data_IF_838437769546
#
_entry.id   IF_838437769546
#
_cell.length_a   1.000
_cell.length_b   1.000
_cell.length_c   1.000
_cell.angle_alpha   90.00
_cell.angle_beta   90.00
_cell.angle_gamma   90.00
#
_symmetry.space_group_name_H-M   'P 1'
#
loop_
_entity.id
_entity.type
_entity.pdbx_description
1 polymer ?
#
# COMPACT_ATOMS: atom_id res chain seq x y z
N UNK A 1 7.65 -25.84 15.13
CA UNK A 1 6.42 -24.72 15.96
C UNK A 1 7.05 -23.50 15.98
N UNK A 2 5.83 -22.58 15.68
CA UNK A 2 6.36 -21.41 15.94
C UNK A 2 5.17 -20.42 17.23
N UNK A 3 5.62 -19.74 17.88
CA UNK A 3 4.91 -19.39 19.04
C UNK A 3 4.08 -18.01 18.74
N UNK A 4 2.81 -17.91 19.42
CA UNK A 4 2.20 -16.93 19.44
C UNK A 4 2.40 -15.68 20.12
N UNK A 5 3.16 -14.64 19.51
CA UNK A 5 3.04 -13.13 19.73
C UNK A 5 2.07 -12.32 20.32
N UNK A 6 2.34 -11.80 21.42
CA UNK A 6 0.94 -10.50 22.28
C UNK A 6 1.79 -9.82 22.35
N UNK A 7 0.77 -8.51 22.56
CA UNK A 7 1.37 -7.42 22.83
C UNK A 7 0.84 -7.30 24.41
N UNK A 8 1.13 -6.89 25.20
CA UNK A 8 0.68 -6.52 26.45
C UNK A 8 0.44 -4.85 26.71
N UNK A 9 -0.74 -4.59 27.95
CA UNK A 9 -0.80 -3.05 28.34
C UNK A 9 0.34 -1.99 27.74
N UNK A 10 1.80 -2.18 27.93
CA UNK A 10 2.67 -1.19 27.95
C UNK A 10 2.87 -1.35 26.37
N UNK A 11 2.48 -1.91 25.69
CA UNK A 11 2.72 -2.04 23.91
C UNK A 11 4.01 -3.31 24.03
N UNK A 12 4.34 -3.82 24.90
CA UNK A 12 5.59 -4.96 24.44
C UNK A 12 5.19 -5.94 24.48
N UNK A 13 6.08 -6.65 23.48
CA UNK A 13 6.01 -7.67 22.16
C UNK A 13 6.29 -8.93 23.15
N UNK A 14 5.48 -9.94 23.60
CA UNK A 14 5.81 -11.04 24.21
C UNK A 14 5.27 -12.67 23.63
N UNK A 15 6.13 -13.57 23.67
CA UNK A 15 5.74 -14.92 23.06
C UNK A 15 5.25 -15.83 24.21
N UNK A 16 4.28 -16.36 24.06
CA UNK A 16 3.38 -17.05 25.27
C UNK A 16 4.01 -18.60 24.85
N UNK A 17 4.36 -19.35 25.54
CA UNK A 17 5.25 -20.43 25.75
C UNK A 17 4.60 -21.65 25.30
N UNK A 18 3.24 -21.76 25.75
CA UNK A 18 2.41 -22.92 25.40
C UNK A 18 1.38 -22.15 23.96
N UNK A 19 1.23 -21.41 23.73
CA UNK A 19 0.35 -21.05 22.69
C UNK A 19 1.29 -21.67 21.29
N UNK A 20 1.09 -22.59 20.51
CA UNK A 20 1.38 -22.23 19.03
C UNK A 20 0.35 -21.45 17.91
N UNK A 21 1.25 -20.57 17.17
CA UNK A 21 1.23 -19.91 16.06
C UNK A 21 -0.10 -20.59 15.16
N UNK A 22 -1.46 -19.65 15.18
CA UNK A 22 -2.29 -19.60 14.18
C UNK A 22 -2.11 -18.74 12.66
N UNK A 23 -2.41 -18.82 12.13
CA UNK A 23 -2.20 -17.71 10.96
C UNK A 23 -4.41 -17.95 10.56
N UNK A 24 -4.73 -16.90 9.45
CA UNK A 24 -5.91 -16.52 8.84
C UNK A 24 -5.84 -17.04 7.61
N UNK A 25 -6.52 -17.83 6.80
CA UNK A 25 -6.89 -18.13 5.17
C UNK A 25 -8.47 -17.99 4.99
N UNK A 26 -8.70 -17.06 4.50
CA UNK A 26 -10.02 -16.24 4.67
C UNK A 26 -10.75 -16.05 6.21
N UNK A 27 -12.01 -17.08 6.43
CA UNK A 27 -12.19 -17.59 7.62
C UNK A 27 -11.93 -18.65 8.32
N UNK A 28 -11.11 -19.16 7.73
CA UNK A 28 -10.38 -20.59 8.26
C UNK A 28 -9.08 -20.18 9.06
N UNK A 29 -9.00 -20.44 10.25
CA UNK A 29 -7.84 -20.89 11.45
C UNK A 29 -6.94 -21.77 10.46
N UNK A 30 -5.64 -21.38 10.64
CA UNK A 30 -4.68 -22.49 10.15
C UNK A 30 -3.24 -22.43 10.62
N UNK A 31 -2.68 -23.58 10.93
CA UNK A 31 -1.38 -23.87 11.38
C UNK A 31 -0.14 -23.10 10.14
N UNK A 32 0.66 -22.34 9.96
CA UNK A 32 1.29 -21.82 8.96
C UNK A 32 2.28 -23.31 8.39
N UNK A 33 1.92 -23.19 7.40
CA UNK A 33 3.16 -24.13 6.39
C UNK A 33 4.79 -23.43 7.27
N UNK A 34 5.78 -24.19 7.48
CA UNK A 34 6.90 -23.60 7.80
C UNK A 34 7.58 -23.09 6.37
N UNK A 35 7.25 -23.63 4.76
CA UNK A 35 7.95 -23.08 3.97
C UNK A 35 7.39 -21.59 3.56
N UNK A 36 6.23 -21.37 4.04
CA UNK A 36 5.20 -20.00 4.06
C UNK A 36 5.85 -19.09 5.25
N UNK A 37 6.95 -19.60 6.07
CA UNK A 37 7.13 -18.50 6.83
C UNK A 37 8.54 -18.14 6.86
N UNK A 38 8.95 -16.76 6.62
CA UNK A 38 10.02 -16.63 6.63
C UNK A 38 10.76 -15.06 7.56
N UNK A 39 12.30 -15.56 7.77
CA UNK A 39 12.36 -14.45 9.14
C UNK A 39 12.07 -12.45 8.31
N UNK A 40 11.35 -12.21 9.71
CA UNK A 40 10.77 -10.91 9.61
C UNK A 40 11.68 -9.94 9.07
N UNK A 41 11.50 -9.20 7.50
CA UNK A 41 12.59 -8.80 6.84
C UNK A 41 12.61 -7.40 7.21
N UNK A 42 14.34 -6.77 7.01
CA UNK A 42 14.55 -5.48 7.70
C UNK A 42 13.88 -4.33 6.60
N UNK A 43 13.08 -3.64 8.03
CA UNK A 43 12.25 -2.63 7.70
C UNK A 43 10.62 -2.98 7.63
N UNK A 44 9.86 -4.21 8.15
CA UNK A 44 8.84 -4.35 8.63
C UNK A 44 8.53 -3.56 9.56
N UNK A 45 7.03 -3.40 10.36
CA UNK A 45 6.95 -2.62 11.38
C UNK A 45 6.00 -3.78 12.01
N UNK A 46 6.42 -3.94 13.46
CA UNK A 46 5.56 -4.75 14.44
C UNK A 46 4.39 -3.82 14.63
N UNK A 47 3.08 -4.36 14.71
CA UNK A 47 2.14 -3.66 15.39
C UNK A 47 1.29 -4.40 16.40
N UNK A 48 0.64 -3.44 17.03
CA UNK A 48 -0.37 -4.32 18.28
C UNK A 48 -1.59 -4.04 17.35
N UNK A 49 -2.48 -4.83 17.53
CA UNK A 49 -4.05 -4.75 17.14
C UNK A 49 -4.93 -4.88 18.12
N UNK A 50 -5.33 -3.33 18.41
CA UNK A 50 -6.19 -2.81 19.53
C UNK A 50 -7.54 -4.12 19.27
N UNK A 51 -8.18 -4.45 20.47
CA UNK A 51 -9.55 -5.04 20.70
C UNK A 51 -9.14 -6.57 19.85
N UNK A 52 -8.19 -6.77 19.54
CA UNK A 52 -7.97 -8.43 18.89
C UNK A 52 -7.10 -9.34 19.67
N UNK A 53 -8.16 -10.02 20.78
CA UNK A 53 -7.82 -11.18 20.85
C UNK A 53 -7.07 -12.59 20.63
N UNK A 54 -5.57 -12.61 20.63
CA UNK A 54 -4.49 -13.47 20.07
C UNK A 54 -5.64 -14.88 20.48
N UNK A 55 -5.20 -15.81 19.00
CA UNK A 55 -5.77 -17.12 19.30
C UNK A 55 -4.35 -17.68 18.48
N UNK A 56 -4.64 -19.16 19.58
CA UNK A 56 -3.54 -20.03 19.14
C UNK A 56 -3.75 -21.54 19.54
N UNK A 57 -2.68 -23.08 19.21
CA UNK A 57 -3.39 -23.71 19.79
C UNK A 57 -2.59 -24.13 21.24
N UNK A 58 -3.13 -25.08 22.02
CA UNK A 58 -2.90 -25.12 22.84
C UNK A 58 -3.45 -26.24 23.20
N UNK A 59 -2.26 -27.93 23.50
CA UNK A 59 -2.87 -28.97 24.08
C UNK A 59 -3.79 -29.58 22.60
N UNK A 60 -3.65 -29.30 21.33
CA UNK A 60 -4.12 -29.50 19.86
C UNK A 60 -5.48 -29.21 20.28
N UNK A 61 -5.96 -28.19 20.90
CA UNK A 61 -7.09 -27.48 20.89
C UNK A 61 -7.33 -25.93 20.89
N UNK A 62 -8.06 -25.21 19.77
CA UNK A 62 -8.12 -23.97 19.49
C UNK A 62 -8.52 -22.97 21.17
N UNK A 63 -7.39 -21.99 21.65
CA UNK A 63 -7.72 -21.45 22.87
C UNK A 63 -7.44 -19.85 22.63
N UNK A 64 -8.11 -19.03 22.93
CA UNK A 64 -8.33 -17.45 23.35
C UNK A 64 -7.12 -17.21 24.05
N UNK A 65 -6.00 -16.48 23.99
CA UNK A 65 -4.66 -15.61 25.09
C UNK A 65 -6.24 -14.22 25.50
N UNK A 66 -6.81 -14.32 26.57
CA UNK A 66 -7.84 -13.32 26.82
C UNK A 66 -6.75 -12.76 28.34
N UNK A 67 -5.75 -12.56 28.48
CA UNK A 67 -5.21 -12.14 29.59
C UNK A 67 -3.17 -12.45 29.29
N UNK A 68 -2.89 -11.61 29.92
CA UNK A 68 -0.99 -11.50 30.21
C UNK A 68 -1.08 -12.94 31.55
N UNK A 69 -0.14 -13.62 30.69
CA UNK A 69 -0.10 -14.60 31.67
C UNK A 69 0.67 -14.55 32.90
N UNK A 70 1.90 -13.11 32.59
CA UNK A 70 2.75 -12.63 33.94
C UNK A 70 2.08 -11.61 34.60
N UNK A 71 0.91 -11.12 33.86
CA UNK A 71 -0.48 -10.64 34.77
C UNK A 71 -1.74 -10.78 34.44
N UNK A 72 -1.93 -11.88 35.24
CA UNK A 72 -3.97 -12.46 34.71
C UNK A 72 -4.11 -11.29 35.07
N UNK A 73 -5.71 -11.06 34.53
CA UNK A 73 -6.69 -10.16 34.36
C UNK A 73 -6.20 -9.02 33.49
N UNK A 74 -5.43 -8.48 32.98
CA UNK A 74 -4.85 -7.47 31.69
C UNK A 74 -4.85 -8.09 30.58
N UNK A 75 -5.45 -7.67 29.82
CA UNK A 75 -5.85 -7.29 28.50
C UNK A 75 -4.37 -7.47 27.35
N UNK A 76 -4.35 -8.04 26.71
CA UNK A 76 -3.67 -8.51 25.78
C UNK A 76 -4.05 -8.21 23.91
N UNK A 77 -3.16 -7.64 23.27
CA UNK A 77 -3.57 -7.64 21.86
C UNK A 77 -2.84 -8.73 20.95
N UNK A 78 -3.63 -9.00 19.79
CA UNK A 78 -2.72 -9.50 18.76
C UNK A 78 -1.89 -8.65 17.88
N UNK A 79 -0.77 -9.46 17.47
CA UNK A 79 0.20 -8.51 17.16
C UNK A 79 0.48 -9.18 15.20
N UNK A 80 0.75 -8.10 14.26
CA UNK A 80 1.02 -8.45 13.25
C UNK A 80 2.54 -7.59 12.58
N UNK A 81 2.75 -7.93 11.54
CA UNK A 81 3.64 -7.05 10.86
C UNK A 81 3.43 -6.89 10.14
N UNK A 82 3.25 -5.13 9.10
CA UNK A 82 3.47 -4.39 8.00
C UNK A 82 4.96 -4.63 7.46
N UNK A 83 4.81 -5.10 6.31
CA UNK A 83 5.64 -5.71 5.21
C UNK A 83 6.66 -4.34 4.53
N UNK A 84 7.27 -4.65 4.49
CA UNK A 84 8.17 -3.45 3.07
C UNK A 84 7.42 -3.86 2.06
N UNK A 85 7.81 -3.02 0.69
CA UNK A 85 7.33 -3.60 -0.09
C UNK A 85 8.48 -4.77 -1.28
N UNK A 86 7.40 -5.64 -1.83
CA UNK A 86 7.99 -6.66 -2.35
C UNK A 86 8.19 -8.09 -1.93
N UNK A 87 7.03 -7.86 -0.96
CA UNK A 87 6.87 -9.17 -0.20
C UNK A 87 5.01 -9.42 -0.23
N UNK A 88 4.77 -10.41 -0.62
CA UNK A 88 3.37 -11.16 -0.23
C UNK A 88 3.17 -11.86 1.21
N UNK A 89 2.13 -11.10 1.76
CA UNK A 89 1.86 -11.52 3.11
C UNK A 89 0.88 -12.94 2.08
N UNK A 90 1.05 -14.20 3.18
CA UNK A 90 0.31 -15.28 2.91
C UNK A 90 -0.94 -15.54 3.78
N UNK A 91 -0.75 -15.32 4.95
CA UNK A 91 -1.47 -15.04 6.31
C UNK A 91 -2.41 -13.86 6.86
N UNK A 92 -3.65 -13.93 7.21
CA UNK A 92 -4.05 -13.00 8.00
C UNK A 92 -3.58 -13.09 9.26
N UNK A 93 -2.89 -12.02 10.63
CA UNK A 93 -2.90 -12.46 11.95
C UNK A 93 -3.84 -13.04 12.23
N UNK A 94 -3.96 -14.15 13.83
CA UNK A 94 -4.95 -14.86 14.44
C UNK A 94 -5.25 -13.81 15.78
N UNK A 95 -5.91 -13.05 15.43
CA UNK A 95 -6.60 -12.11 15.90
C UNK A 95 -8.68 -12.27 16.27
N UNK A 96 -9.26 -12.16 17.77
CA UNK A 96 -10.58 -12.57 17.06
C UNK A 96 -11.08 -10.67 17.50
N UNK A 97 -11.79 -10.34 16.94
CA UNK A 97 -12.21 -8.94 17.80
C UNK A 97 -13.27 -8.65 18.28
N UNK A 98 -12.96 -8.44 19.95
CA UNK A 98 -14.11 -8.25 20.40
C UNK A 98 -14.76 -7.30 20.61
N UNK A 99 -14.54 -6.36 20.34
CA UNK A 99 -15.26 -4.89 19.55
C UNK A 99 -15.38 -4.56 17.83
N UNK A 100 -16.58 -5.32 17.61
CA UNK A 100 -16.88 -4.97 15.97
C UNK A 100 -17.15 -3.88 15.01
N UNK A 101 -17.67 -2.95 16.18
CA UNK A 101 -17.77 -1.59 15.98
C UNK A 101 -16.63 -0.91 15.60
N UNK A 102 -15.37 -1.37 16.77
CA UNK A 102 -14.06 -0.83 16.22
C UNK A 102 -13.40 -1.23 15.28
N UNK A 103 -13.25 -0.93 14.17
CA UNK A 103 -12.30 -1.77 13.04
C UNK A 103 -11.38 -1.39 12.72
N UNK A 104 -9.83 -1.79 12.48
CA UNK A 104 -8.39 -1.84 12.29
C UNK A 104 -8.43 -1.10 10.76
N UNK A 105 -7.65 -0.37 10.36
CA UNK A 105 -7.52 0.71 9.50
C UNK A 105 -6.74 -0.70 8.31
N UNK A 106 -6.87 0.17 7.21
CA UNK A 106 -6.90 -0.84 5.78
C UNK A 106 -5.41 -1.34 5.32
N UNK A 107 -4.73 -1.64 6.21
CA UNK A 107 -3.27 -1.97 5.86
C UNK A 107 -3.30 -3.42 5.93
N UNK A 108 -1.85 -3.64 5.15
CA UNK A 108 -1.28 -5.09 4.68
C UNK A 108 -0.90 -6.13 6.07
N UNK A 109 -1.59 -6.18 7.42
CA UNK A 109 -1.16 -7.15 8.30
C UNK A 109 -1.14 -8.20 7.88
N UNK A 110 0.18 -9.08 8.55
CA UNK A 110 0.83 -10.48 8.07
C UNK A 110 0.39 -11.22 9.30
N UNK A 111 0.59 -12.03 9.77
CA UNK A 111 0.53 -13.21 10.39
C UNK A 111 2.30 -13.00 11.01
N UNK A 112 2.62 -13.00 12.21
CA UNK A 112 3.80 -13.34 12.61
C UNK A 112 3.82 -14.44 14.21
N UNK A 113 5.30 -15.19 14.13
CA UNK A 113 5.29 -15.97 15.30
C UNK A 113 6.53 -15.89 15.47
N UNK A 114 6.87 -16.40 16.84
CA UNK A 114 8.35 -16.78 17.19
C UNK A 114 8.74 -18.05 17.02
N UNK A 115 10.04 -18.33 16.89
CA UNK A 115 10.92 -19.70 16.18
C UNK A 115 12.32 -19.43 17.28
N UNK A 116 12.56 -20.06 18.37
CA UNK A 116 13.89 -19.56 18.87
C UNK A 116 14.19 -18.31 19.11
N UNK A 117 14.67 -17.22 19.18
CA UNK A 117 14.80 -16.20 19.51
C UNK A 117 14.78 -15.28 18.01
N UNK A 118 14.02 -15.48 17.43
CA UNK A 118 13.36 -14.75 16.08
C UNK A 118 12.57 -14.97 15.14
N UNK A 119 11.60 -13.86 15.24
CA UNK A 119 10.16 -13.44 14.80
C UNK A 119 10.22 -13.75 13.57
N UNK A 120 9.29 -14.76 12.79
CA UNK A 120 9.21 -14.77 11.77
C UNK A 120 7.58 -14.22 10.71
N UNK A 121 7.47 -14.38 10.01
CA UNK A 121 6.09 -13.79 9.28
C UNK A 121 5.83 -14.72 7.79
N UNK A 122 4.07 -14.51 8.24
CA UNK A 122 4.02 -15.65 7.22
C UNK A 122 3.88 -14.39 5.73
N UNK A 123 4.99 -14.60 5.03
CA UNK A 123 5.05 -14.09 3.44
C UNK A 123 6.04 -14.78 2.60
N UNK A 124 6.11 -14.14 1.30
CA UNK A 124 6.74 -14.51 0.21
C UNK A 124 7.36 -13.55 -0.19
N UNK A 125 8.80 -13.52 -0.32
CA UNK A 125 9.36 -12.29 -1.17
C UNK A 125 8.91 -12.32 -2.82
N UNK A 126 8.32 -11.41 -3.09
CA UNK A 126 7.73 -11.46 -4.64
C UNK A 126 8.27 -10.34 -5.18
N UNK A 127 9.16 -10.07 -5.01
CA UNK A 127 10.27 -8.75 -5.85
C UNK A 127 11.58 -8.67 -5.19
N UNK A 128 12.41 -8.18 -6.85
CA UNK A 128 13.93 -7.36 -5.80
C UNK A 128 13.62 -6.74 -5.11
N UNK A 129 14.08 -6.72 -4.07
CA UNK A 129 14.20 -5.98 -2.85
C UNK A 129 14.66 -4.32 -3.28
N UNK A 130 15.69 -4.62 -4.30
CA UNK A 130 16.57 -3.20 -4.42
C UNK A 130 15.64 -2.31 -4.49
N UNK A 131 15.38 -1.61 -5.96
CA UNK A 131 14.39 -0.25 -6.06
C UNK A 131 13.69 -0.14 -4.68
N UNK A 132 12.88 -1.39 -4.38
CA UNK A 132 11.76 -0.61 -3.00
C UNK A 132 12.41 -0.74 -1.67
N UNK A 133 13.62 -0.80 -1.01
CA UNK A 133 14.52 -0.93 0.20
C UNK A 133 14.24 -0.23 0.41
N UNK A 134 13.92 -0.28 2.02
CA UNK A 134 13.05 1.07 3.09
C UNK A 134 14.90 2.14 3.33
N UNK A 135 15.69 1.22 3.38
CA UNK A 135 17.08 1.68 3.17
C UNK A 135 17.42 2.99 2.65
N UNK A 136 16.63 2.85 1.07
CA UNK A 136 16.78 4.00 0.67
C UNK A 136 15.84 5.40 0.64
N UNK A 137 14.58 5.35 1.51
CA UNK A 137 13.54 5.77 1.48
C UNK A 137 13.64 6.79 3.21
N UNK A 138 13.05 7.97 3.07
CA UNK A 138 12.74 8.34 4.14
C UNK A 138 14.45 8.87 4.92
N UNK A 139 14.77 9.12 3.80
CA UNK A 139 16.55 9.52 4.36
C UNK A 139 16.81 10.86 4.94
N UNK A 140 17.64 11.32 5.51
CA UNK A 140 18.02 12.59 5.95
C UNK A 140 17.98 13.81 4.80
N UNK A 141 18.71 12.99 3.88
CA UNK A 141 18.84 14.47 2.25
C UNK A 141 17.34 14.31 1.82
N UNK A 142 16.00 13.73 2.00
CA UNK A 142 15.00 13.86 1.66
C UNK A 142 14.32 15.60 1.60
N UNK A 143 14.06 16.00 2.76
CA UNK A 143 14.37 17.61 2.78
C UNK A 143 14.75 18.79 2.09
N UNK A 144 16.56 18.27 1.97
CA UNK A 144 17.00 19.02 1.06
C UNK A 144 16.76 18.91 -1.02
N UNK A 145 15.86 17.61 -0.72
CA UNK A 145 15.90 17.77 -2.31
C UNK A 145 14.27 17.83 -2.46
N UNK A 146 13.36 17.85 -1.23
CA UNK A 146 11.96 18.77 -1.56
C UNK A 146 12.58 19.89 -2.26
N UNK A 147 12.89 20.87 -1.19
CA UNK A 147 13.48 22.27 -1.34
C UNK A 147 13.99 22.38 -2.73
N UNK A 148 14.64 22.19 -3.21
CA UNK A 148 15.29 21.98 -4.61
C UNK A 148 14.39 21.86 -5.47
N UNK A 149 13.10 21.10 -5.79
CA UNK A 149 12.11 20.87 -6.54
C UNK A 149 11.71 22.39 -6.86
N UNK A 150 10.95 22.12 -5.19
CA UNK A 150 9.59 23.44 -5.09
C UNK A 150 10.44 24.91 -5.36
N UNK A 151 12.02 25.16 -5.17
CA UNK A 151 12.47 26.47 -5.84
C UNK A 151 12.67 26.30 -7.58
N UNK A 152 12.54 24.93 -7.73
CA UNK A 152 12.75 25.11 -9.62
C UNK A 152 11.34 25.01 -10.09
N UNK A 153 10.45 24.64 -8.88
CA UNK A 153 8.93 24.74 -9.42
C UNK A 153 7.83 25.44 -8.69
N UNK A 154 7.99 26.67 -8.26
CA UNK A 154 7.14 27.19 -7.34
C UNK A 154 5.82 27.24 -7.43
N UNK A 155 5.16 27.57 -8.72
CA UNK A 155 3.89 27.57 -8.90
C UNK A 155 3.44 26.07 -9.15
N UNK A 156 3.72 24.87 -9.28
CA UNK A 156 3.12 23.84 -9.17
C UNK A 156 3.45 23.10 -7.92
N UNK A 157 1.43 23.01 -8.19
CA UNK A 157 0.90 22.40 -6.65
C UNK A 157 0.75 21.43 -6.99
N UNK A 158 1.01 20.20 -7.67
CA UNK A 158 1.42 18.97 -7.63
C UNK A 158 2.13 18.29 -6.45
N UNK A 159 3.10 19.45 -6.30
CA UNK A 159 4.70 19.27 -5.85
C UNK A 159 3.82 19.35 -4.08
N UNK A 160 2.90 20.34 -3.74
CA UNK A 160 2.32 20.16 -2.42
C UNK A 160 1.37 18.79 -2.23
N UNK A 161 0.89 18.05 -2.78
CA UNK A 161 0.20 16.73 -2.30
C UNK A 161 1.55 15.52 -2.80
N UNK A 162 2.72 15.94 -3.33
CA UNK A 162 3.91 14.85 -3.37
C UNK A 162 4.66 15.20 -1.86
N UNK A 163 4.66 16.28 -1.42
CA UNK A 163 5.16 16.43 -0.30
C UNK A 163 4.31 16.03 0.77
N UNK A 164 3.34 15.97 1.23
CA UNK A 164 2.56 15.21 1.86
C UNK A 164 2.29 13.89 1.80
N UNK A 165 2.83 13.25 0.59
CA UNK A 165 2.62 11.95 0.48
C UNK A 165 4.02 11.18 0.95
N UNK A 166 5.12 12.21 0.77
CA UNK A 166 6.43 11.74 0.89
C UNK A 166 6.59 11.80 2.27
N UNK A 167 6.03 12.59 3.17
CA UNK A 167 6.55 13.16 4.61
C UNK A 167 5.39 12.20 5.15
N UNK A 168 4.61 12.53 5.35
CA UNK A 168 3.11 11.96 6.25
C UNK A 168 2.40 10.52 6.00
N UNK A 169 2.75 10.35 4.50
CA UNK A 169 2.30 8.69 4.18
C UNK A 169 3.63 8.09 4.20
N UNK A 170 4.83 8.68 3.52
CA UNK A 170 6.09 7.77 3.80
C UNK A 170 6.22 7.28 2.15
N UNK A 171 5.19 7.74 1.31
CA UNK A 171 4.92 7.26 -0.38
C UNK A 171 6.36 6.51 -1.32
N UNK A 172 6.55 5.68 -1.25
CA UNK A 172 7.97 5.89 -2.45
C UNK A 172 8.23 6.64 -3.36
N UNK A 173 7.34 6.37 -4.58
CA UNK A 173 6.83 6.60 -5.65
C UNK A 173 6.65 8.40 -5.53
N UNK A 174 6.25 9.10 -4.33
CA UNK A 174 6.55 10.51 -4.42
C UNK A 174 7.40 10.56 -4.03
N UNK A 175 8.23 9.90 -2.85
CA UNK A 175 9.97 10.44 -2.86
C UNK A 175 10.70 10.13 -3.99
N UNK A 176 10.28 9.43 -4.38
CA UNK A 176 11.28 9.00 -5.71
C UNK A 176 11.37 10.01 -7.03
N UNK A 177 10.42 10.97 -6.96
CA UNK A 177 10.09 12.40 -7.87
C UNK A 177 11.26 13.22 -7.37
N UNK A 178 11.62 13.51 -6.22
CA UNK A 178 12.21 14.35 -5.09
C UNK A 178 13.95 13.39 -5.38
N UNK A 179 13.94 11.99 -5.33
CA UNK A 179 15.23 11.52 -5.52
C UNK A 179 15.81 11.40 -6.69
N UNK A 180 14.81 11.36 -7.83
CA UNK A 180 14.74 11.78 -9.42
C UNK A 180 15.64 10.23 -9.62
N UNK A 181 14.60 9.19 -9.06
CA UNK A 181 14.90 7.79 -9.80
C UNK A 181 13.55 7.01 -9.56
N UNK A 182 14.04 5.78 -10.41
CA UNK A 182 12.77 4.53 -10.49
C UNK A 182 11.66 5.37 -11.14
N UNK A 183 10.56 4.95 -10.07
CA UNK A 183 8.79 4.75 -10.07
C UNK A 183 8.54 6.22 -9.63
N UNK A 184 8.13 7.27 -10.35
CA UNK A 184 7.72 8.53 -9.80
C UNK A 184 6.35 8.77 -9.79
N UNK A 185 5.44 8.86 -9.02
CA UNK A 185 3.77 9.12 -9.23
C UNK A 185 3.95 10.56 -9.51
N UNK A 186 2.98 10.58 -10.03
CA UNK A 186 2.09 11.67 -10.78
C UNK A 186 0.71 12.22 -10.92
N UNK A 187 0.44 12.52 -9.52
CA UNK A 187 -1.34 12.11 -9.54
C UNK A 187 -2.16 13.28 -10.34
N UNK A 188 -3.07 13.20 -10.77
CA UNK A 188 -4.06 13.72 -11.83
C UNK A 188 -5.43 13.79 -11.73
N UNK A 189 -5.68 12.87 -10.89
CA UNK A 189 -7.33 12.70 -10.97
C UNK A 189 -7.54 12.77 -9.50
N UNK A 190 -8.96 13.37 -9.27
CA UNK A 190 -9.37 13.60 -8.11
C UNK A 190 -11.12 12.37 -7.59
N UNK A 191 -11.22 12.24 -9.11
CA UNK A 191 -12.58 11.49 -9.36
C UNK A 191 -12.20 9.70 -10.14
N UNK A 192 -13.39 8.89 -9.79
CA UNK A 192 -12.91 7.46 -9.77
C UNK A 192 -14.80 7.15 -9.84
N UNK A 193 -14.80 6.57 -10.84
CA UNK A 193 -15.84 5.70 -11.63
C UNK A 193 -15.82 4.29 -10.70
N UNK A 194 -15.06 3.89 -9.91
CA UNK A 194 -15.16 2.69 -8.72
C UNK A 194 -15.66 3.47 -7.49
N UNK A 195 -16.60 2.72 -6.42
CA UNK A 195 -16.57 2.73 -5.35
C UNK A 195 -15.99 1.31 -4.12
N UNK A 196 -14.86 1.22 -4.09
CA UNK A 196 -13.90 -0.29 -4.02
C UNK A 196 -14.09 -0.33 -2.35
N UNK A 197 -14.77 -1.57 -1.83
CA UNK A 197 -14.73 -1.33 -0.69
C UNK A 197 -13.35 -1.57 0.12
N UNK A 198 -12.25 -1.70 -1.26
CA UNK A 198 -10.43 -1.83 -0.25
C UNK A 198 -9.79 -0.16 -0.71
N UNK A 199 -10.72 0.76 -1.00
CA UNK A 199 -10.01 2.13 -1.83
C UNK A 199 -9.23 2.53 -0.50
N UNK A 200 -8.22 2.76 -0.55
CA UNK A 200 -6.93 3.69 0.15
C UNK A 200 -6.66 5.18 0.26
N UNK A 201 -7.54 5.94 -0.77
CA UNK A 201 -7.90 6.93 -1.18
C UNK A 201 -9.47 7.72 -0.79
N UNK A 202 -9.86 6.51 -0.39
CA UNK A 202 -11.25 7.32 0.32
C UNK A 202 -11.48 6.47 2.16
N UNK A 203 -11.96 7.40 2.86
CA UNK A 203 -12.86 6.73 4.11
C UNK A 203 -14.09 5.94 3.94
N UNK A 204 -14.21 4.74 4.62
CA UNK A 204 -15.48 4.04 4.62
C UNK A 204 -15.90 3.68 5.75
N UNK A 205 -15.16 4.53 6.89
CA UNK A 205 -16.24 4.23 8.02
C UNK A 205 -16.00 5.72 9.16
N UNK A 206 -16.66 5.82 9.37
CA UNK A 206 -17.04 7.33 9.81
C UNK A 206 -15.68 7.36 11.27
N UNK A 207 -15.48 6.48 11.37
CA UNK A 207 -13.85 6.04 12.58
C UNK A 207 -12.66 5.99 12.31
N UNK A 208 -12.63 6.29 10.94
CA UNK A 208 -11.51 5.99 9.99
C UNK A 208 -11.18 6.94 8.95
N UNK A 209 -9.84 7.38 9.04
CA UNK A 209 -9.63 8.66 8.05
C UNK A 209 -8.65 7.57 6.91
N UNK A 210 -9.01 7.86 5.64
CA UNK A 210 -8.22 7.09 4.26
C UNK A 210 -6.76 7.16 4.49
N UNK A 211 -6.26 5.96 4.72
CA UNK A 211 -4.44 5.87 4.22
C UNK A 211 -3.93 6.89 3.69
N UNK A 212 -4.20 7.33 2.65
CA UNK A 212 -3.96 8.20 1.84
C UNK A 212 -5.38 9.48 0.94
N UNK A 213 -5.19 10.43 1.13
CA UNK A 213 -5.96 11.30 0.48
C UNK A 213 -5.65 11.62 -0.53
N UNK A 214 -7.02 11.66 -1.75
CA UNK A 214 -7.14 12.27 -2.97
C UNK A 214 -6.51 13.93 -2.89
N UNK A 215 -5.47 14.08 -3.77
CA UNK A 215 -5.58 15.77 -4.21
C UNK A 215 -6.60 16.16 -4.53
N UNK A 216 -6.89 17.26 -3.97
CA UNK A 216 -7.85 18.10 -3.90
C UNK A 216 -8.11 19.60 -5.05
N UNK A 217 -7.30 19.15 -5.93
CA UNK A 217 -7.08 20.34 -6.62
C UNK A 217 -7.10 19.44 -8.48
N UNK A 218 -7.30 20.52 -9.58
CA UNK A 218 -7.40 19.49 -10.59
C UNK A 218 -6.25 20.49 -11.36
N UNK A 219 -5.06 19.48 -11.26
CA UNK A 219 -3.73 20.04 -12.27
C UNK A 219 -4.07 20.45 -13.10
N UNK A 220 -3.19 21.59 -13.81
CA UNK A 220 -2.60 22.14 -14.92
C UNK A 220 -2.29 21.25 -16.03
N UNK A 221 -1.72 21.18 -17.02
CA UNK A 221 -1.05 20.40 -18.31
C UNK A 221 0.95 20.65 -18.45
N UNK A 222 0.30 22.25 -17.83
CA UNK A 222 1.89 22.57 -17.56
C UNK A 222 2.71 21.77 -15.95
N UNK A 223 1.93 21.55 -15.42
CA UNK A 223 2.18 20.58 -13.79
C UNK A 223 2.72 19.60 -14.27
N UNK A 224 1.89 18.56 -14.97
CA UNK A 224 2.33 17.34 -14.90
C UNK A 224 3.20 17.23 -15.86
N UNK A 225 3.59 18.03 -17.26
CA UNK A 225 4.49 18.11 -17.67
C UNK A 225 5.98 18.13 -17.77
N UNK A 226 5.88 19.38 -16.43
CA UNK A 226 7.48 19.66 -16.12
C UNK A 226 7.86 18.84 -15.08
N UNK A 227 7.03 17.95 -14.20
CA UNK A 227 7.71 17.13 -13.31
C UNK A 227 7.61 15.55 -14.17
N UNK A 228 6.73 15.36 -15.29
CA UNK A 228 7.30 14.29 -16.14
C UNK A 228 8.36 14.29 -17.27
N UNK A 229 8.83 15.36 -17.34
CA UNK A 229 10.08 15.38 -18.46
C UNK A 229 11.45 15.99 -17.20
N UNK A 230 10.77 16.86 -16.41
CA UNK A 230 11.91 16.74 -15.33
C UNK A 230 12.92 15.17 -14.56
N UNK A 231 11.96 14.38 -14.50
CA UNK A 231 11.48 12.98 -13.60
C UNK A 231 12.17 11.99 -14.65
N UNK A 232 11.53 11.91 -16.05
CA UNK A 232 12.37 10.74 -16.63
C UNK A 232 13.96 11.30 -17.71
N UNK A 233 14.15 12.55 -17.61
CA UNK A 233 15.31 12.79 -18.15
C UNK A 233 16.37 12.87 -16.91
N UNK A 234 16.35 12.26 -15.92
CA UNK A 234 17.42 12.44 -14.83
C UNK A 234 17.15 11.21 -14.33
N UNK A 235 15.95 10.24 -13.69
CA UNK A 235 16.26 9.15 -13.59
C UNK A 235 16.51 8.09 -14.51
N UNK A 236 17.55 7.16 -13.72
CA UNK A 236 18.41 5.61 -14.86
C UNK A 236 16.86 5.39 -14.94
N UNK A 237 16.54 4.76 -16.41
CA UNK A 237 15.30 3.90 -16.01
C UNK A 237 14.33 4.29 -15.60
N UNK A 238 14.09 5.95 -15.75
CA UNK A 238 12.56 6.54 -14.49
C UNK A 238 11.24 6.09 -15.41
N UNK A 239 10.54 6.00 -14.91
CA UNK A 239 9.23 5.52 -15.07
C UNK A 239 8.25 6.87 -14.36
N UNK A 240 7.32 7.49 -14.93
CA UNK A 240 6.44 8.38 -14.44
C UNK A 240 4.92 7.48 -14.41
N UNK A 241 4.24 7.59 -13.54
CA UNK A 241 2.75 6.55 -13.06
C UNK A 241 1.77 7.54 -12.67
N UNK A 242 0.72 7.73 -13.55
CA UNK A 242 -0.49 7.69 -13.06
C UNK A 242 -1.34 7.10 -12.58
N UNK A 243 -2.51 7.29 -11.70
CA UNK A 243 -3.26 6.13 -10.69
C UNK A 243 -2.48 5.83 -9.12
N UNK A 244 -2.03 6.60 -8.96
CA UNK A 244 -1.76 6.31 -7.16
C UNK A 244 -2.79 6.54 -6.49
N UNK A 245 -2.17 6.35 -5.03
CA UNK A 245 -2.83 6.04 -3.93
C UNK A 245 -3.53 7.00 -3.23
N UNK A 246 -2.72 8.31 -3.60
CA UNK A 246 -3.25 10.04 -3.35
C UNK A 246 -4.24 10.60 -4.44
N UNK A 247 -4.97 9.52 -5.55
CA UNK A 247 -5.78 10.06 -6.59
C UNK A 247 -6.71 9.31 -6.88
N UNK A 248 -7.91 9.23 -7.91
CA UNK A 248 -8.53 8.42 -8.15
C UNK A 248 -8.27 7.60 -9.63
N UNK A 249 -9.30 7.24 -10.51
CA UNK A 249 -8.97 6.82 -12.01
C UNK A 249 -8.68 8.05 -12.83
N UNK A 250 -7.31 7.54 -12.89
CA UNK A 250 -6.72 8.45 -13.87
C UNK A 250 -6.59 8.65 -15.22
N UNK A 251 -7.72 7.43 -16.06
CA UNK A 251 -8.40 7.94 -17.31
C UNK A 251 -9.18 8.35 -17.20
N UNK A 252 -9.83 8.53 -16.39
CA UNK A 252 -11.25 9.63 -16.38
C UNK A 252 -10.91 11.01 -17.05
N UNK A 253 -9.11 11.49 -16.84
CA UNK A 253 -8.83 12.96 -16.72
C UNK A 253 -7.90 12.61 -18.34
N UNK A 254 -8.29 11.96 -19.08
CA UNK A 254 -8.28 11.79 -20.62
C UNK A 254 -7.55 12.78 -21.48
N UNK A 255 -8.29 13.73 -21.29
CA UNK A 255 -8.14 15.16 -22.32
C UNK A 255 -6.92 15.38 -22.04
N UNK A 256 -6.62 15.77 -20.72
CA UNK A 256 -5.31 16.55 -19.73
C UNK A 256 -4.17 15.44 -20.23
N UNK A 257 -4.01 14.45 -19.68
CA UNK A 257 -3.52 13.31 -19.55
C UNK A 257 -2.83 12.83 -20.89
N UNK A 258 -3.46 12.96 -22.42
CA UNK A 258 -3.15 12.76 -23.64
C UNK A 258 -2.63 13.97 -23.70
N UNK A 259 -2.83 15.00 -23.45
CA UNK A 259 -2.16 16.31 -24.29
C UNK A 259 -0.44 16.56 -22.91
N UNK A 260 -0.77 15.92 -21.95
CA UNK A 260 0.61 15.80 -21.44
C UNK A 260 1.51 14.56 -21.79
N UNK A 261 0.88 13.46 -21.91
CA UNK A 261 2.03 12.21 -22.69
C UNK A 261 2.58 12.77 -23.87
N UNK A 262 1.35 13.51 -24.93
CA UNK A 262 2.48 13.88 -25.88
C UNK A 262 3.32 14.52 -26.01
N UNK A 263 2.84 16.01 -24.75
CA UNK A 263 3.91 16.87 -24.91
C UNK A 263 5.24 16.62 -24.21
N UNK A 264 5.02 15.70 -22.89
CA UNK A 264 6.74 15.20 -22.52
C UNK A 264 7.08 13.98 -23.19
N UNK A 265 6.59 13.27 -24.08
CA UNK A 265 6.99 12.60 -25.30
C UNK A 265 7.65 13.33 -26.66
N UNK A 266 7.12 14.52 -26.74
CA UNK A 266 7.57 15.61 -27.76
C UNK A 266 9.31 16.27 -27.51
N UNK A 267 9.34 16.34 -26.18
CA UNK A 267 10.24 16.74 -25.16
C UNK A 267 11.39 15.78 -24.95
N UNK A 268 11.14 14.30 -24.73
CA UNK A 268 12.31 13.14 -24.15
C UNK A 268 11.18 11.94 -24.63
N UNK A 269 11.93 11.22 -25.15
CA UNK A 269 12.19 9.50 -25.14
C UNK A 269 12.57 8.93 -24.16
N UNK A 270 13.38 9.26 -23.34
CA UNK A 270 13.90 8.84 -22.18
C UNK A 270 12.68 7.94 -20.83
N UNK A 271 12.58 6.82 -20.54
CA UNK A 271 11.69 6.15 -19.37
C UNK A 271 10.71 5.42 -19.94
N UNK A 272 9.73 5.21 -18.81
CA UNK A 272 8.59 4.84 -19.45
C UNK A 272 7.02 5.50 -19.07
N UNK A 273 6.43 5.71 -19.28
CA UNK A 273 4.90 6.35 -18.77
C UNK A 273 4.07 5.27 -18.64
N UNK A 274 3.50 4.91 -17.68
CA UNK A 274 2.73 4.17 -17.04
C UNK A 274 1.70 4.54 -16.66
N UNK A 275 0.41 4.29 -16.54
CA UNK A 275 -1.06 4.57 -16.26
C UNK A 275 -1.45 2.69 -15.32
N UNK A 276 -1.52 3.35 -14.22
CA UNK A 276 -2.51 1.94 -12.62
C UNK A 276 -3.72 2.43 -13.44
N UNK A 277 -5.23 1.57 -13.40
CA UNK A 277 -6.06 1.93 -14.05
C UNK A 277 -6.95 0.59 -13.12
N UNK A 278 -8.31 1.10 -13.83
CA UNK A 278 -9.70 -0.23 -13.42
C UNK A 278 -10.20 -0.73 -14.52
N UNK A 279 -9.52 0.24 -15.72
CA UNK A 279 -9.68 0.12 -17.02
C UNK A 279 -11.24 -0.06 -17.42
N UNK A 280 -11.93 0.79 -16.48
CA UNK A 280 -13.23 0.94 -16.44
C UNK A 280 -13.78 1.90 -17.67
N UNK A 281 -13.02 2.75 -18.15
CA UNK A 281 -13.31 3.62 -19.27
C UNK A 281 -12.72 3.61 -20.28
N UNK A 282 -12.37 2.73 -21.10
CA UNK A 282 -11.93 2.27 -22.55
C UNK A 282 -11.56 3.59 -23.52
N UNK A 283 -12.30 4.66 -23.32
CA UNK A 283 -12.16 5.11 -24.01
C UNK A 283 -10.76 5.94 -23.92
N UNK A 284 -11.47 6.66 -22.66
CA UNK A 284 -9.38 7.44 -22.06
C UNK A 284 -8.81 6.72 -21.91
N UNK A 285 -8.47 5.01 -21.71
CA UNK A 285 -7.17 4.24 -22.49
C UNK A 285 -6.38 4.64 -23.72
N UNK A 286 -7.98 4.15 -24.97
CA UNK A 286 -7.30 3.95 -26.09
C UNK A 286 -6.75 5.72 -26.30
N UNK A 287 -7.46 6.93 -25.92
CA UNK A 287 -7.13 8.18 -26.30
C UNK A 287 -5.41 8.24 -25.52
N UNK A 288 -5.01 7.55 -24.22
CA UNK A 288 -3.88 7.42 -23.77
C UNK A 288 -2.60 6.96 -24.30
N UNK A 289 -3.51 5.53 -25.18
CA UNK A 289 -2.48 4.82 -25.93
C UNK A 289 -2.32 5.74 -27.04
N UNK A 290 -2.81 6.09 -27.98
CA UNK A 290 -2.76 6.84 -29.00
C UNK A 290 -1.29 8.16 -28.67
N UNK A 291 -1.80 8.51 -27.38
CA UNK A 291 -0.62 10.01 -27.34
C UNK A 291 0.28 9.32 -26.93
N UNK A 292 1.06 7.94 -26.65
CA UNK A 292 2.02 7.44 -26.35
C UNK A 292 2.29 7.32 -24.78
N UNK A 293 1.32 6.65 -24.57
CA UNK A 293 1.21 5.71 -22.99
C UNK A 293 2.12 4.42 -22.87
N UNK A 294 3.21 3.79 -22.62
CA UNK A 294 4.07 2.57 -22.94
C UNK A 294 3.52 1.80 -21.96
N UNK A 295 2.70 1.62 -21.10
CA UNK A 295 2.22 0.63 -19.73
C UNK A 295 1.32 1.00 -19.40
N UNK A 296 0.68 -0.14 -18.80
CA UNK A 296 -0.72 -0.03 -17.97
C UNK A 296 -1.01 -1.34 -16.75
N UNK A 297 -1.02 -0.64 -15.59
CA UNK A 297 -1.51 -1.80 -14.85
C UNK A 297 -2.90 -1.91 -14.79
N UNK A 298 -3.33 -2.99 -14.89
CA UNK A 298 -4.96 -3.08 -14.79
C UNK A 298 -5.67 -3.62 -13.39
N UNK A 299 -6.50 -2.81 -12.63
CA UNK A 299 -6.78 -3.63 -11.11
C UNK A 299 -7.91 -4.69 -11.30
N UNK A 300 -7.58 -5.66 -11.06
CA UNK A 300 -8.55 -6.81 -10.88
C UNK A 300 -8.38 -7.56 -9.75
N UNK A 301 -9.59 -7.61 -8.89
CA UNK A 301 -9.77 -8.24 -7.83
C UNK A 301 -9.88 -10.00 -7.66
N UNK A 302 -10.48 -10.17 -8.93
CA UNK A 302 -11.72 -11.01 -9.45
C UNK A 302 -11.88 -11.52 -10.84
N UNK A 303 -11.88 -12.17 -11.13
CA UNK A 303 -12.51 -12.69 -12.83
C UNK A 303 -13.65 -12.92 -12.60
N UNK A 304 -14.20 -13.39 -11.26
CA UNK A 304 -16.04 -14.34 -10.83
C UNK A 304 -16.54 -12.81 -11.15
N UNK A 305 -17.34 -12.86 -11.38
CA UNK A 305 -18.50 -11.37 -11.78
C UNK A 305 -18.73 -11.10 -10.09
N UNK A 306 -19.31 -12.10 -9.82
CA UNK A 306 -19.77 -11.55 -8.26
C UNK A 306 -18.79 -10.88 -7.18
N UNK A 307 -17.53 -11.64 -6.98
CA UNK A 307 -17.08 -10.93 -6.12
C UNK A 307 -16.09 -9.77 -6.93
N UNK A 308 -16.04 -9.73 -8.13
CA UNK A 308 -15.79 -8.08 -8.70
C UNK A 308 -16.32 -6.90 -8.22
N UNK A 309 -18.02 -7.60 -8.48
CA UNK A 309 -19.02 -6.36 -8.63
C UNK A 309 -19.07 -6.12 -7.04
N UNK A 310 -18.95 -7.13 -6.03
CA UNK A 310 -18.68 -6.81 -4.48
C UNK A 310 -17.56 -5.89 -4.23
N UNK A 311 -16.56 -6.60 -4.96
CA UNK A 311 -15.12 -5.54 -4.51
C UNK A 311 -15.33 -3.96 -4.90
N UNK A 312 -15.19 -3.93 -6.40
CA UNK A 312 -14.97 -2.64 -6.98
C UNK A 312 -16.41 -1.82 -7.20
N UNK A 313 -17.57 -2.30 -7.32
CA UNK A 313 -18.91 -1.71 -7.37
C UNK A 313 -18.32 -0.50 -8.32
N UNK A 314 -18.75 -1.08 -9.35
CA UNK A 314 -18.15 -0.16 -10.27
C UNK A 314 -19.97 0.38 -10.70
N UNK A 315 -19.55 1.67 -11.38
CA UNK A 315 -20.52 2.64 -11.44
C UNK A 315 -21.08 2.24 -12.62
N UNK A 316 -20.03 3.18 -13.85
CA UNK A 316 -20.86 2.93 -15.08
C UNK A 316 -19.87 1.90 -16.24
N UNK A 317 -19.27 1.24 -15.52
CA UNK A 317 -18.48 0.01 -16.40
C UNK A 317 -19.02 -1.23 -15.50
N UNK A 318 -18.40 -2.55 -16.30
CA UNK A 318 -18.54 -3.70 -16.08
C UNK A 318 -17.09 -4.95 -15.83
N UNK A 319 -17.24 -5.88 -15.93
CA UNK A 319 -16.06 -6.98 -16.35
C UNK A 319 -16.44 -7.36 -17.11
N UNK A 320 -16.94 -6.86 -18.56
CA UNK A 320 -16.45 -7.22 -19.76
C UNK A 320 -15.16 -6.55 -20.92
#
# INVERSE_FOLDING_TARGET
MFLTLYSNQKGQILEHPEFEMLGRSGNQWVVPDRYNMIPLPKGATLVSLPNQVPVGIVNGSLQWLGSDPLHPGRRVNAVAALLPQGFTRTLLPSGVNIKPEQVLPLYGYAAIGLKGNQIYVAAIKTDKHHNWHPAYYNTDSLPGRINKMVKKYPENRILKQLIHCSLEYGCYTAQNLFFQRWEAGIPTSNACNASCIGCISKSHHPCLNSPQNRLTIKPELKEIVELGIEHLNKANDGIISFGQGCEGEPSLNDGLLAQAIKQIRGETGKGTININTNAGYSHGIKQLCQAGLDSMRVTVFSFNRENYYKYHNPRDYDLS
#
